data_IF_415513166205
#
_entry.id   IF_415513166205
#
_cell.length_a   1.000
_cell.length_b   1.000
_cell.length_c   1.000
_cell.angle_alpha   90.00
_cell.angle_beta   90.00
_cell.angle_gamma   90.00
#
_symmetry.space_group_name_H-M   'P 1'
#
loop_
_entity.id
_entity.type
_entity.pdbx_description
1 polymer ?
#
# COMPACT_ATOMS: atom_id res chain seq x y z
N UNK A 1 -7.87 -6.75 -17.76
CA UNK A 1 -8.30 -6.80 -16.55
C UNK A 1 -7.09 -6.94 -16.06
N UNK A 2 -6.38 -6.08 -14.78
CA UNK A 2 -4.94 -6.45 -14.14
C UNK A 2 -5.24 -7.40 -12.85
N UNK A 3 -4.64 -8.19 -12.24
CA UNK A 3 -4.46 -8.43 -11.15
C UNK A 3 -5.35 -7.96 -10.00
N UNK A 4 -4.83 -6.71 -9.59
CA UNK A 4 -5.44 -5.89 -8.91
C UNK A 4 -7.20 -5.84 -8.94
N UNK A 5 -7.24 -5.69 -9.96
CA UNK A 5 -8.58 -5.39 -10.55
C UNK A 5 -9.57 -6.69 -10.41
N UNK A 6 -8.96 -7.51 -10.18
CA UNK A 6 -9.66 -8.69 -10.40
C UNK A 6 -9.42 -9.16 -8.49
N UNK A 7 -8.97 -8.81 -8.05
CA UNK A 7 -8.53 -8.79 -6.56
C UNK A 7 -9.97 -8.09 -5.92
N UNK A 8 -10.01 -6.63 -6.01
CA UNK A 8 -11.12 -5.44 -6.07
C UNK A 8 -12.73 -5.99 -6.42
N UNK A 9 -12.65 -6.19 -7.36
CA UNK A 9 -13.88 -7.37 -7.99
C UNK A 9 -14.42 -8.75 -6.88
N UNK A 10 -13.14 -9.32 -6.75
CA UNK A 10 -13.75 -10.49 -5.82
C UNK A 10 -14.18 -10.08 -4.68
N UNK A 11 -13.09 -8.71 -3.81
CA UNK A 11 -13.40 -8.30 -2.52
C UNK A 11 -14.83 -7.79 -2.64
N UNK A 12 -15.43 -6.99 -3.29
CA UNK A 12 -16.18 -6.28 -3.72
C UNK A 12 -17.70 -7.20 -3.58
N UNK A 13 -17.41 -8.37 -4.36
CA UNK A 13 -18.61 -9.30 -4.53
C UNK A 13 -18.22 -9.90 -3.11
N UNK A 14 -17.88 -10.31 -2.61
CA UNK A 14 -17.49 -11.10 -1.16
C UNK A 14 -18.17 -9.82 -0.06
N UNK A 15 -17.95 -8.71 -0.32
CA UNK A 15 -18.90 -7.56 0.71
C UNK A 15 -19.76 -7.28 0.69
N UNK A 16 -20.26 -7.22 -1.18
CA UNK A 16 -21.81 -7.19 -1.00
C UNK A 16 -22.76 -8.81 -0.36
N UNK A 17 -22.51 -10.08 -0.70
CA UNK A 17 -22.41 -11.16 -0.33
C UNK A 17 -22.68 -11.34 1.15
N UNK A 18 -21.57 -10.60 1.95
CA UNK A 18 -21.86 -10.20 3.61
C UNK A 18 -23.08 -9.92 3.70
N UNK A 19 -22.92 -8.15 3.49
CA UNK A 19 -24.34 -7.21 3.61
C UNK A 19 -25.34 -7.90 3.41
N UNK A 20 -25.72 -8.36 2.72
CA UNK A 20 -26.62 -8.95 1.94
C UNK A 20 -27.59 -10.03 2.98
N UNK A 21 -26.33 -11.20 3.52
CA UNK A 21 -26.75 -11.92 4.71
C UNK A 21 -26.95 -11.56 6.01
N UNK A 22 -26.18 -10.72 6.16
CA UNK A 22 -25.82 -9.91 7.20
C UNK A 22 -27.57 -9.23 7.57
N UNK A 23 -28.03 -8.65 6.39
CA UNK A 23 -29.92 -7.55 6.36
C UNK A 23 -30.71 -8.57 6.47
N UNK A 24 -30.28 -10.01 5.84
CA UNK A 24 -31.67 -11.16 5.35
C UNK A 24 -31.44 -11.46 7.36
N UNK A 25 -29.89 -12.07 8.25
CA UNK A 25 -30.30 -12.42 8.97
C UNK A 25 -31.20 -11.10 9.92
N UNK A 26 -31.03 -10.00 9.83
CA UNK A 26 -31.41 -8.87 10.87
C UNK A 26 -32.98 -9.24 10.74
N UNK A 27 -33.11 -8.83 9.10
CA UNK A 27 -34.53 -8.70 9.46
C UNK A 27 -35.45 -10.45 9.13
N UNK A 28 -35.28 -11.20 9.90
CA UNK A 28 -35.48 -12.53 9.98
C UNK A 28 -37.08 -12.20 10.61
N UNK A 29 -38.01 -13.34 10.22
CA UNK A 29 -38.65 -13.06 11.17
C UNK A 29 -39.89 -14.55 11.35
N UNK A 30 -39.52 -15.12 12.30
CA UNK A 30 -40.55 -16.57 12.51
C UNK A 30 -41.39 -16.53 13.48
N UNK A 31 -43.20 -16.40 12.96
CA UNK A 31 -44.56 -16.14 14.04
C UNK A 31 -44.13 -17.59 15.25
N UNK A 32 -43.23 -18.46 14.82
CA UNK A 32 -43.72 -20.01 16.07
C UNK A 32 -42.36 -19.62 16.89
N UNK A 33 -42.05 -18.48 16.50
CA UNK A 33 -40.59 -18.24 18.14
C UNK A 33 -41.09 -17.23 18.65
N UNK A 34 -40.34 -17.42 20.16
CA UNK A 34 -40.51 -16.85 20.68
C UNK A 34 -39.43 -15.35 20.38
N UNK A 35 -39.27 -14.36 21.54
CA UNK A 35 -38.80 -13.17 21.22
C UNK A 35 -37.22 -13.33 21.77
N UNK A 36 -37.09 -14.03 22.06
CA UNK A 36 -35.86 -14.39 23.02
C UNK A 36 -34.67 -15.72 21.58
N UNK A 37 -35.55 -17.02 21.27
CA UNK A 37 -35.28 -17.32 20.48
C UNK A 37 -35.12 -16.92 18.75
N UNK A 38 -35.74 -16.00 18.11
CA UNK A 38 -36.02 -15.26 17.53
C UNK A 38 -34.46 -14.34 17.47
N UNK A 39 -34.65 -13.76 18.25
CA UNK A 39 -32.72 -12.72 18.76
C UNK A 39 -31.87 -14.02 18.29
N UNK A 40 -31.96 -14.94 19.24
CA UNK A 40 -30.85 -16.44 19.02
C UNK A 40 -30.34 -16.57 17.61
N UNK A 41 -31.46 -16.87 16.94
CA UNK A 41 -31.94 -17.37 15.76
C UNK A 41 -30.93 -16.43 14.75
N UNK A 42 -31.32 -14.91 14.94
CA UNK A 42 -30.69 -13.94 14.29
C UNK A 42 -29.49 -13.77 14.54
N UNK A 43 -29.03 -14.20 15.80
CA UNK A 43 -27.55 -13.91 15.83
C UNK A 43 -26.40 -14.81 15.10
N UNK A 44 -27.60 -16.42 15.45
CA UNK A 44 -26.68 -17.30 15.07
C UNK A 44 -26.61 -17.29 13.40
N UNK A 45 -27.78 -16.90 12.06
CA UNK A 45 -27.65 -16.70 11.21
C UNK A 45 -26.27 -15.35 10.86
N UNK A 46 -26.48 -13.87 11.31
CA UNK A 46 -25.12 -13.52 11.35
C UNK A 46 -23.76 -13.73 11.23
N UNK A 47 -23.66 -14.54 12.35
CA UNK A 47 -22.59 -15.43 13.21
C UNK A 47 -21.83 -16.65 11.81
N UNK A 48 -23.28 -17.00 11.30
CA UNK A 48 -23.22 -18.05 9.89
C UNK A 48 -22.23 -17.26 8.76
N UNK A 49 -23.30 -15.69 8.23
CA UNK A 49 -23.00 -14.58 7.26
C UNK A 49 -21.68 -14.08 7.72
N UNK A 50 -20.82 -13.87 8.76
CA UNK A 50 -19.38 -13.41 9.06
C UNK A 50 -18.36 -14.74 8.69
N UNK A 51 -18.61 -16.11 9.19
CA UNK A 51 -18.06 -17.40 8.98
C UNK A 51 -18.27 -17.54 7.59
N UNK A 52 -19.17 -17.29 6.52
CA UNK A 52 -18.51 -17.56 5.08
C UNK A 52 -17.94 -16.35 4.51
N UNK A 53 -18.48 -15.19 5.01
CA UNK A 53 -17.37 -14.23 5.01
C UNK A 53 -15.91 -13.87 4.83
N UNK A 54 -15.42 -15.03 6.13
CA UNK A 54 -13.75 -15.12 6.44
C UNK A 54 -13.58 -15.93 5.61
N UNK A 55 -14.29 -17.10 5.08
CA UNK A 55 -13.86 -17.79 4.26
C UNK A 55 -13.99 -17.72 2.73
N UNK A 56 -14.75 -16.88 2.75
CA UNK A 56 -14.44 -16.44 1.16
C UNK A 56 -13.33 -15.12 1.36
N UNK A 57 -12.88 -14.37 2.09
CA UNK A 57 -11.49 -13.90 1.78
C UNK A 57 -9.93 -14.26 1.73
N UNK A 58 -10.25 -15.75 2.26
CA UNK A 58 -9.25 -16.24 2.26
C UNK A 58 -8.65 -16.36 1.02
N UNK A 59 -8.96 -17.14 0.08
CA UNK A 59 -8.64 -17.21 -1.46
C UNK A 59 -8.13 -15.69 -2.59
N UNK A 60 -8.58 -14.09 -1.55
CA UNK A 60 -8.74 -13.54 -2.18
C UNK A 60 -6.97 -12.10 -1.55
N UNK A 61 -6.99 -13.01 0.07
CA UNK A 61 -5.39 -12.79 0.46
C UNK A 61 -4.65 -13.50 -0.41
N UNK A 62 -4.95 -14.86 -0.49
CA UNK A 62 -3.80 -15.70 -1.27
C UNK A 62 -3.34 -14.71 -2.09
N UNK A 63 -4.24 -14.44 -3.15
CA UNK A 63 -3.65 -13.94 -4.55
C UNK A 63 -3.21 -12.45 -4.55
N UNK A 64 -3.77 -11.52 -3.08
CA UNK A 64 -3.30 -10.46 -2.48
C UNK A 64 -1.67 -10.69 -2.64
N UNK A 65 -1.32 -11.84 -1.74
CA UNK A 65 0.05 -11.73 -0.73
C UNK A 65 0.79 -11.95 -2.51
N UNK A 66 0.41 -13.14 -3.18
CA UNK A 66 0.91 -13.13 -4.59
C UNK A 66 1.41 -12.23 -5.23
N UNK A 67 0.39 -11.67 -5.72
CA UNK A 67 0.40 -9.75 -6.25
C UNK A 67 1.44 -9.01 -5.40
N UNK A 68 1.67 -8.64 -4.17
CA UNK A 68 2.05 -8.38 -3.51
C UNK A 68 4.28 -8.75 -3.68
N UNK A 69 4.08 -10.01 -3.49
CA UNK A 69 5.62 -10.73 -3.48
C UNK A 69 6.27 -10.94 -5.05
N UNK A 70 5.51 -11.13 -6.44
CA UNK A 70 5.71 -10.15 -7.92
C UNK A 70 6.48 -8.80 -7.70
N UNK A 71 5.44 -8.13 -6.92
CA UNK A 71 5.79 -6.79 -7.17
C UNK A 71 6.95 -6.34 -6.58
N UNK A 72 7.08 -6.84 -5.02
CA UNK A 72 8.36 -6.45 -4.42
C UNK A 72 9.53 -6.90 -4.99
N UNK A 73 9.55 -8.21 -5.40
CA UNK A 73 10.27 -8.93 -6.17
C UNK A 73 10.55 -7.60 -7.74
N UNK A 74 10.28 -7.26 -8.65
CA UNK A 74 10.30 -6.17 -9.57
C UNK A 74 11.05 -5.41 -9.06
N UNK A 75 10.47 -4.94 -7.45
CA UNK A 75 10.94 -3.31 -7.29
C UNK A 75 12.48 -3.53 -6.92
N UNK A 76 12.73 -5.19 -6.14
CA UNK A 76 14.21 -5.46 -5.88
C UNK A 76 15.27 -5.63 -6.74
N UNK A 77 14.39 -5.53 -8.05
CA UNK A 77 15.32 -5.60 -9.15
C UNK A 77 16.79 -4.51 -9.17
N UNK A 78 17.12 -3.64 -8.62
CA UNK A 78 18.20 -2.87 -8.73
C UNK A 78 19.47 -3.61 -7.91
N UNK A 79 20.51 -3.10 -9.50
CA UNK A 79 21.75 -3.89 -9.13
C UNK A 79 22.38 -3.14 -8.00
N UNK A 80 23.15 -4.06 -7.13
CA UNK A 80 24.18 -3.18 -6.15
C UNK A 80 25.55 -2.57 -6.80
N UNK A 81 26.38 -1.27 -6.49
CA UNK A 81 26.81 -0.68 -7.07
C UNK A 81 28.33 -1.86 -7.26
N UNK A 82 28.61 -1.42 -8.19
CA UNK A 82 30.12 -1.90 -9.22
C UNK A 82 30.97 -1.53 -8.75
N UNK A 83 31.59 -1.40 -7.10
CA UNK A 83 32.59 -0.30 -6.40
C UNK A 83 32.33 0.76 -5.39
N UNK A 84 32.93 1.39 -5.33
CA UNK A 84 32.83 2.69 -3.96
C UNK A 84 31.75 3.44 -4.98
N UNK A 85 30.88 3.63 -3.84
CA UNK A 85 29.74 4.52 -4.56
C UNK A 85 30.30 5.86 -4.02
N UNK A 86 30.85 6.00 -2.47
CA UNK A 86 31.53 7.28 -1.84
C UNK A 86 31.58 8.48 -3.02
N UNK A 87 32.79 8.31 -3.85
CA UNK A 87 33.01 9.22 -4.62
C UNK A 87 31.79 10.15 -5.17
N UNK A 88 30.99 9.07 -5.82
CA UNK A 88 29.40 9.49 -6.17
C UNK A 88 29.02 10.32 -5.49
N UNK A 89 28.46 9.46 -4.14
CA UNK A 89 28.19 10.34 -3.17
C UNK A 89 28.75 12.23 -2.52
N UNK A 90 29.70 11.93 -2.51
CA UNK A 90 30.68 13.11 -2.88
C UNK A 90 30.12 14.29 -3.45
N UNK A 91 29.79 13.43 -4.51
CA UNK A 91 29.56 14.88 -5.88
C UNK A 91 28.12 14.99 -5.69
N UNK A 92 27.67 14.45 -5.37
CA UNK A 92 25.89 14.42 -4.54
C UNK A 92 25.93 15.72 -3.59
N UNK A 93 26.45 15.31 -2.60
CA UNK A 93 26.64 16.61 -1.42
C UNK A 93 27.07 17.47 -2.33
N UNK A 94 27.90 18.15 -2.92
CA UNK A 94 28.71 19.41 -3.87
C UNK A 94 27.01 19.86 -4.29
N UNK A 95 26.13 18.59 -5.15
CA UNK A 95 24.96 19.35 -5.72
C UNK A 95 24.02 20.20 -4.37
N UNK A 96 24.05 19.33 -3.50
CA UNK A 96 23.45 19.66 -2.18
C UNK A 96 23.75 20.90 -1.68
N UNK A 97 24.86 21.05 -1.41
CA UNK A 97 25.45 21.94 -0.77
C UNK A 97 25.49 23.63 -1.76
N UNK A 98 25.06 23.27 -3.07
CA UNK A 98 24.85 24.24 -4.03
C UNK A 98 23.65 24.67 -4.14
N UNK A 99 22.70 24.15 -3.49
CA UNK A 99 21.33 24.47 -3.03
C UNK A 99 20.24 23.15 -4.16
N UNK A 100 20.97 22.29 -4.74
CA UNK A 100 20.09 21.46 -5.40
C UNK A 100 19.11 20.37 -4.44
N UNK A 101 18.16 19.83 -4.62
CA UNK A 101 17.31 18.94 -3.53
C UNK A 101 17.63 17.94 -3.87
N UNK A 102 17.10 17.02 -3.03
CA UNK A 102 18.08 15.08 -3.56
C UNK A 102 16.98 14.49 -5.11
N UNK A 103 15.62 15.86 -5.04
CA UNK A 103 14.40 15.15 -6.06
C UNK A 103 15.18 15.27 -7.30
N UNK A 104 15.93 16.67 -7.29
CA UNK A 104 16.23 17.54 -8.50
C UNK A 104 17.65 16.65 -9.21
N UNK A 105 18.16 15.78 -8.22
CA UNK A 105 18.87 14.92 -8.40
C UNK A 105 18.96 13.77 -8.82
N UNK A 106 17.87 13.05 -8.18
CA UNK A 106 17.60 11.78 -8.69
C UNK A 106 16.78 12.22 -10.38
N UNK A 107 15.76 12.68 -10.40
CA UNK A 107 15.22 13.46 -11.69
C UNK A 107 16.57 13.81 -12.94
N UNK A 108 17.88 13.87 -12.90
CA UNK A 108 18.61 14.07 -13.63
C UNK A 108 20.07 12.95 -13.50
N UNK A 109 19.82 11.86 -12.69
CA UNK A 109 20.78 11.21 -12.41
C UNK A 109 21.05 9.85 -13.47
N UNK A 110 22.58 9.34 -13.50
CA UNK A 110 22.81 7.93 -13.81
C UNK A 110 22.48 7.07 -12.87
N UNK A 111 22.90 5.53 -13.76
CA UNK A 111 22.80 4.60 -12.20
C UNK A 111 23.77 4.70 -11.55
N UNK A 112 24.50 5.05 -11.47
CA UNK A 112 26.20 4.85 -10.88
C UNK A 112 25.09 6.14 -9.18
N UNK A 113 24.61 6.90 -9.77
CA UNK A 113 24.49 8.35 -8.98
C UNK A 113 22.97 7.88 -8.13
N UNK A 114 22.26 7.04 -9.04
CA UNK A 114 21.09 6.60 -8.53
C UNK A 114 21.41 5.57 -7.09
N UNK A 115 22.66 4.91 -7.13
CA UNK A 115 22.79 3.66 -6.41
C UNK A 115 23.42 4.20 -4.92
N UNK A 116 24.54 5.52 -5.58
CA UNK A 116 24.75 6.39 -4.11
C UNK A 116 24.05 7.10 -3.72
N UNK A 117 23.05 7.06 -4.12
CA UNK A 117 21.17 8.03 -3.49
C UNK A 117 21.14 7.12 -2.66
N UNK A 118 20.71 5.69 -3.19
CA UNK A 118 20.02 4.63 -2.53
C UNK A 118 20.81 4.36 -1.08
N UNK A 119 22.01 4.16 -1.20
CA UNK A 119 23.27 3.91 -0.03
C UNK A 119 22.87 4.87 0.92
N UNK A 120 23.04 6.41 0.72
CA UNK A 120 23.62 7.11 1.29
C UNK A 120 22.64 7.94 2.14
N UNK A 121 21.69 8.77 1.57
CA UNK A 121 20.52 9.20 1.24
C UNK A 121 19.45 8.93 2.87
N UNK A 122 19.53 8.04 3.16
CA UNK A 122 18.93 7.53 4.11
C UNK A 122 19.39 8.14 5.79
N UNK A 123 20.83 8.01 5.62
CA UNK A 123 21.78 8.50 7.01
C UNK A 123 21.43 9.59 6.57
N UNK A 124 22.27 10.45 5.73
CA UNK A 124 21.85 11.88 5.09
C UNK A 124 20.70 12.31 5.57
N UNK A 125 19.10 12.27 4.92
CA UNK A 125 18.56 12.63 6.21
C UNK A 125 17.95 12.53 7.23
N UNK A 126 18.28 11.20 7.98
CA UNK A 126 18.60 11.32 9.15
C UNK A 126 19.17 12.33 9.71
N UNK A 127 20.70 13.13 9.52
CA UNK A 127 21.07 13.90 9.87
C UNK A 127 20.81 15.20 9.48
N UNK A 128 20.09 15.23 8.53
CA UNK A 128 20.01 16.73 7.72
C UNK A 128 18.67 16.79 7.30
N UNK A 129 18.16 16.04 7.66
CA UNK A 129 15.90 16.19 6.77
C UNK A 129 15.78 16.98 7.62
N UNK A 130 16.02 17.68 8.61
CA UNK A 130 14.95 18.42 9.36
C UNK A 130 14.06 17.94 10.32
N UNK A 131 12.56 17.97 9.85
CA UNK A 131 11.64 17.40 11.17
C UNK A 131 12.20 15.81 11.37
N UNK A 132 12.07 15.12 12.48
CA UNK A 132 12.63 14.00 12.59
C UNK A 132 11.42 13.09 12.10
N UNK A 133 9.88 13.43 12.56
CA UNK A 133 8.79 12.61 11.87
C UNK A 133 8.31 12.74 10.91
N UNK A 134 9.20 13.87 9.52
CA UNK A 134 8.95 14.14 8.49
C UNK A 134 9.97 12.97 7.61
N UNK A 135 11.13 12.60 8.44
CA UNK A 135 12.04 11.98 7.34
C UNK A 135 11.61 10.61 7.11
N UNK A 136 10.60 9.58 7.58
CA UNK A 136 10.47 8.20 7.12
C UNK A 136 9.83 8.53 5.48
N UNK A 137 8.68 9.35 5.38
CA UNK A 137 7.60 9.85 4.12
C UNK A 137 8.81 10.61 3.02
N UNK A 138 9.76 11.37 3.67
CA UNK A 138 10.85 11.61 2.61
C UNK A 138 11.71 10.17 1.79
N UNK A 139 12.32 9.62 3.13
CA UNK A 139 12.71 8.48 2.43
C UNK A 139 12.12 7.57 1.52
N UNK A 140 11.18 7.40 1.75
CA UNK A 140 9.92 6.47 1.48
C UNK A 140 9.70 6.94 -0.65
N UNK A 141 9.37 8.24 -0.40
CA UNK A 141 9.51 9.30 -1.95
C UNK A 141 10.51 8.97 -2.71
N UNK A 142 11.81 9.30 -1.91
CA UNK A 142 12.85 9.30 -2.32
C UNK A 142 13.28 7.77 -3.13
N UNK A 143 12.94 6.87 -2.28
CA UNK A 143 13.37 5.44 -3.06
C UNK A 143 12.03 5.58 -4.34
N UNK A 144 11.28 5.67 -3.91
CA UNK A 144 10.21 5.74 -5.64
C UNK A 144 10.77 6.19 -6.02
N UNK A 145 11.13 7.44 -6.28
CA UNK A 145 11.57 8.08 -7.20
C UNK A 145 12.69 7.74 -8.04
N UNK A 146 13.84 7.37 -7.35
CA UNK A 146 15.01 6.74 -7.38
C UNK A 146 14.67 5.30 -8.51
N UNK A 147 13.65 4.83 -7.75
CA UNK A 147 13.29 3.77 -8.79
C UNK A 147 12.53 3.71 -9.81
N UNK A 148 11.53 4.62 -9.91
CA UNK A 148 11.01 5.05 -11.36
C UNK A 148 12.59 5.76 -12.07
N UNK A 149 13.58 6.33 -11.90
CA UNK A 149 14.51 6.83 -12.42
C UNK A 149 15.45 5.84 -13.02
N UNK A 150 15.14 4.67 -11.86
CA UNK A 150 16.23 3.74 -12.34
C UNK A 150 15.74 2.66 -13.42
N UNK A 151 14.07 2.40 -13.33
CA UNK A 151 13.18 1.81 -14.31
C UNK A 151 13.18 2.61 -15.75
N UNK A 152 13.18 3.80 -15.87
CA UNK A 152 13.28 4.74 -16.90
C UNK A 152 14.92 4.65 -17.52
N UNK A 153 15.65 4.70 -16.70
CA UNK A 153 16.88 4.31 -17.63
C UNK A 153 17.54 3.29 -18.50
N UNK A 154 16.80 2.16 -17.51
CA UNK A 154 17.22 0.90 -18.00
C UNK A 154 16.61 0.46 -18.81
N UNK A 155 15.17 1.08 -19.29
CA UNK A 155 13.87 0.32 -19.61
C UNK A 155 13.02 -1.03 -19.49
N UNK A 156 13.36 -0.86 -17.90
CA UNK A 156 13.24 -2.13 -16.88
C UNK A 156 11.30 -2.08 -16.87
N UNK A 157 10.66 -2.40 -18.21
CA UNK A 157 8.96 -2.44 -17.63
C UNK A 157 8.08 -3.21 -16.83
N UNK A 158 8.98 -4.42 -16.22
CA UNK A 158 8.56 -5.17 -14.68
C UNK A 158 8.28 -3.83 -13.92
N UNK A 159 9.57 -3.32 -13.55
CA UNK A 159 9.61 -2.69 -12.92
C UNK A 159 8.76 -1.27 -12.93
N UNK A 160 8.73 -0.52 -13.91
CA UNK A 160 7.85 0.82 -14.30
C UNK A 160 6.39 0.26 -14.17
N UNK A 161 6.05 -1.36 -14.81
CA UNK A 161 4.80 -1.73 -14.10
C UNK A 161 4.24 -1.70 -12.60
N UNK A 162 5.40 -2.45 -11.84
CA UNK A 162 5.52 -2.78 -10.77
C UNK A 162 5.09 -1.31 -9.83
N UNK A 163 5.71 -0.69 -10.03
CA UNK A 163 5.69 0.94 -9.54
C UNK A 163 4.37 1.82 -9.81
N UNK A 164 3.76 1.51 -11.04
CA UNK A 164 2.26 1.76 -11.52
C UNK A 164 1.58 1.32 -10.30
N UNK A 165 1.59 -0.67 -9.99
CA UNK A 165 0.35 -1.00 -9.57
C UNK A 165 0.76 -0.83 -7.90
N UNK A 166 2.08 -0.63 -7.58
CA UNK A 166 2.19 0.07 -5.96
C UNK A 166 1.04 0.17 -4.96
N UNK A 167 0.48 1.83 -5.95
CA UNK A 167 -0.40 2.41 -4.71
C UNK A 167 -1.73 1.40 -5.39
N UNK A 168 -1.96 0.51 -5.97
CA UNK A 168 -3.46 0.00 -5.75
C UNK A 168 -3.30 -1.11 -4.56
N UNK A 169 -2.03 -1.92 -4.42
CA UNK A 169 -1.61 -2.86 -3.71
C UNK A 169 -1.70 -2.41 -2.29
N UNK A 170 -1.15 -1.09 -2.16
CA UNK A 170 -1.17 -0.33 -1.02
C UNK A 170 -2.00 -0.60 -0.10
N UNK A 171 -3.10 0.21 -1.27
CA UNK A 171 -5.11 0.41 -0.94
C UNK A 171 -5.14 -0.84 -0.31
N UNK A 172 -5.09 -1.90 -1.42
CA UNK A 172 -5.68 -3.05 -1.40
C UNK A 172 -5.72 -3.72 0.07
N UNK A 173 -4.31 -4.10 0.22
CA UNK A 173 -3.89 -4.44 1.73
C UNK A 173 -4.71 -4.21 3.02
N UNK A 174 -4.80 -2.92 3.00
CA UNK A 174 -6.01 -1.80 4.30
C UNK A 174 -7.09 -2.37 3.78
N UNK A 175 -7.69 -2.55 2.78
CA UNK A 175 -9.08 -3.04 2.73
C UNK A 175 -9.43 -4.05 3.06
N UNK A 176 -8.40 -5.12 2.65
CA UNK A 176 -7.88 -6.33 3.58
C UNK A 176 -8.19 -6.83 4.59
N UNK A 177 -7.35 -6.10 5.13
CA UNK A 177 -6.90 -6.25 6.97
C UNK A 177 -8.77 -5.36 7.23
N UNK A 178 -9.12 -4.17 6.85
CA UNK A 178 -10.20 -4.08 8.02
C UNK A 178 -11.13 -5.33 7.27
N UNK A 179 -11.59 -5.96 6.18
CA UNK A 179 -12.54 -6.96 5.46
C UNK A 179 -12.51 -7.75 6.55
N UNK A 180 -11.28 -8.16 7.11
CA UNK A 180 -11.00 -9.70 8.34
C UNK A 180 -11.42 -8.71 9.59
N UNK A 181 -10.85 -7.71 9.88
CA UNK A 181 -11.31 -7.43 11.35
C UNK A 181 -12.85 -7.28 11.35
N UNK A 182 -13.82 -6.96 10.43
CA UNK A 182 -14.82 -6.76 10.11
C UNK A 182 -15.75 -8.29 10.02
N UNK A 183 -14.80 -9.36 9.05
CA UNK A 183 -15.17 -10.42 9.39
C UNK A 183 -15.05 -11.20 11.23
N UNK A 184 -14.02 -11.00 11.74
CA UNK A 184 -13.61 -11.47 12.89
C UNK A 184 -14.57 -10.86 14.51
N UNK A 185 -15.75 -9.49 13.43
CA UNK A 185 -16.48 -8.55 14.29
C UNK A 185 -15.53 -7.85 15.13
N UNK A 186 -15.00 -7.56 14.46
CA UNK A 186 -14.00 -6.41 15.46
C UNK A 186 -15.11 -4.43 15.19
N UNK A 187 -15.34 -3.88 16.52
CA UNK A 187 -16.09 -2.99 16.17
C UNK A 187 -15.05 -2.20 15.55
N UNK A 188 -16.07 -1.17 14.58
CA UNK A 188 -15.39 -0.37 13.84
C UNK A 188 -15.07 -0.15 12.48
N UNK A 189 -14.63 -1.58 12.38
CA UNK A 189 -14.38 -2.07 10.93
C UNK A 189 -14.86 -2.51 9.70
N UNK A 190 -14.76 -2.29 8.64
CA UNK A 190 -15.94 -2.28 6.99
C UNK A 190 -16.44 -0.94 7.14
N UNK A 191 -16.02 0.08 7.73
CA UNK A 191 -16.41 1.32 7.45
C UNK A 191 -15.41 2.46 7.33
N UNK A 192 -15.92 3.86 6.97
CA UNK A 192 -15.55 4.92 6.98
C UNK A 192 -13.87 5.02 7.21
N UNK A 193 -13.74 4.40 8.40
CA UNK A 193 -11.97 4.83 8.44
C UNK A 193 -11.16 3.61 7.88
N UNK A 194 -11.69 2.98 7.66
CA UNK A 194 -11.04 1.77 6.72
C UNK A 194 -10.80 2.44 4.87
N UNK A 195 -11.61 2.84 4.67
CA UNK A 195 -11.84 3.04 3.53
C UNK A 195 -11.04 4.49 3.68
N UNK A 196 -10.89 5.71 4.53
CA UNK A 196 -9.82 6.81 4.24
C UNK A 196 -8.65 6.05 4.98
N UNK A 197 -8.69 4.99 5.60
CA UNK A 197 -6.80 4.68 5.86
C UNK A 197 -6.65 3.75 4.53
N UNK A 198 -7.02 3.13 3.66
CA UNK A 198 -6.59 2.78 2.57
C UNK A 198 -5.94 3.74 1.18
N UNK A 199 -6.88 5.09 1.21
CA UNK A 199 -7.05 6.01 0.50
C UNK A 199 -5.73 6.87 0.75
N UNK A 200 -5.23 7.01 1.76
CA UNK A 200 -4.27 7.85 2.53
C UNK A 200 -2.71 6.39 1.79
N UNK A 201 -2.86 5.43 2.62
CA UNK A 201 -1.88 4.08 1.68
C UNK A 201 -1.64 4.25 0.37
N UNK A 202 -2.86 4.29 -0.55
CA UNK A 202 -2.54 4.67 -1.87
C UNK A 202 -1.54 6.45 -2.32
N UNK A 203 -1.99 6.56 -1.53
CA UNK A 203 -1.61 8.30 -1.97
C UNK A 203 0.02 8.07 -1.77
N UNK A 204 0.33 7.49 0.04
CA UNK A 204 1.86 7.73 0.21
C UNK A 204 2.63 6.76 -0.80
N UNK A 205 1.67 5.21 -0.94
CA UNK A 205 2.34 5.02 -1.99
C UNK A 205 3.00 4.90 -3.94
N UNK A 206 1.83 5.79 -4.25
CA UNK A 206 1.97 6.70 -5.20
C UNK A 206 2.72 8.21 -4.84
N UNK A 207 3.32 8.75 -4.09
CA UNK A 207 3.74 10.06 -4.03
C UNK A 207 4.87 10.08 -4.63
N UNK A 208 5.57 10.98 -5.71
CA UNK A 208 6.77 10.92 -6.07
C UNK A 208 7.49 12.99 -5.86
N UNK A 209 6.59 13.67 -6.06
CA UNK A 209 6.56 15.14 -5.93
C UNK A 209 6.35 15.59 -4.13
N UNK A 210 7.04 16.53 -3.56
CA UNK A 210 6.28 17.09 -2.83
C UNK A 210 5.70 18.64 -3.30
N UNK A 211 4.04 18.63 -3.06
CA UNK A 211 3.88 19.70 -3.68
C UNK A 211 4.35 20.84 -2.34
N UNK A 212 5.06 22.38 -2.94
CA UNK A 212 5.66 23.37 -2.30
C UNK A 212 4.99 23.90 -1.15
N UNK A 213 3.60 23.83 -1.27
CA UNK A 213 2.80 24.04 -0.38
C UNK A 213 2.54 24.06 0.60
N UNK A 214 2.78 22.41 0.89
CA UNK A 214 2.11 21.57 2.20
C UNK A 214 3.44 21.83 3.55
N UNK A 215 3.58 23.28 4.27
CA UNK A 215 4.15 23.43 5.41
C UNK A 215 3.46 24.90 5.62
N UNK A 216 2.60 24.42 6.44
CA UNK A 216 2.13 25.99 7.68
C UNK A 216 2.22 25.00 8.86
#
# INVERSE_FOLDING_TARGET
MTTAQTITANLTAARRAYYAAAQTARTHQDPDLTPEALTRQRQDREAAARTAYAQALRPIREDYERAARLNAKALAKVPAPTGSTADVWRRVEMRLGAGATLDQIVATADVPTLQAVREWAPTYLAVNGGDPAAAPALGDRLERATLARYAAITEDADMAAALAEAPTLAGLAVTLDDAEAEAQGIPGAGGLNGAVAAALAVQAAGSTTVDPDTTA
#
